data_IF_730923079541
#
_entry.id   IF_730923079541
#
_cell.length_a   1.000
_cell.length_b   1.000
_cell.length_c   1.000
_cell.angle_alpha   90.00
_cell.angle_beta   90.00
_cell.angle_gamma   90.00
#
_symmetry.space_group_name_H-M   'P 1'
#
loop_
_entity.id
_entity.type
_entity.pdbx_description
1 polymer ?
#
# COMPACT_ATOMS: atom_id res chain seq x y z
N UNK A 1 -4.52 22.66 3.65
CA UNK A 1 -4.75 21.53 3.15
C UNK A 1 -4.06 20.14 2.92
N UNK A 2 -3.75 19.07 2.95
CA UNK A 2 -2.77 18.69 2.64
C UNK A 2 -3.27 17.89 1.31
N UNK A 3 -2.24 17.58 -0.32
CA UNK A 3 -2.28 16.94 -1.13
C UNK A 3 -1.32 15.84 -1.20
N UNK A 4 -0.97 14.83 -1.69
CA UNK A 4 -0.01 13.81 -1.32
C UNK A 4 -0.04 12.75 -2.70
N UNK A 5 0.73 12.92 -3.83
CA UNK A 5 0.97 12.08 -4.76
C UNK A 5 2.19 10.94 -4.23
N UNK A 6 1.55 9.78 -3.99
CA UNK A 6 2.59 8.63 -3.55
C UNK A 6 2.72 7.06 -4.74
N UNK A 7 3.86 6.44 -4.91
CA UNK A 7 3.58 5.30 -5.83
C UNK A 7 3.72 4.25 -4.67
N UNK A 8 3.03 3.15 -4.75
CA UNK A 8 3.43 1.90 -4.01
C UNK A 8 3.52 1.04 -4.96
N UNK A 9 5.30 0.51 -4.82
CA UNK A 9 5.47 -0.93 -5.40
C UNK A 9 5.74 -2.19 -4.67
N UNK A 10 4.80 -3.23 -4.81
CA UNK A 10 4.51 -4.49 -4.28
C UNK A 10 4.82 -5.74 -5.12
N UNK A 11 5.60 -5.83 -4.70
CA UNK A 11 6.43 -7.86 -5.27
C UNK A 11 5.35 -8.55 -4.46
N UNK A 12 4.85 -8.96 -5.82
CA UNK A 12 3.76 -10.34 -5.37
C UNK A 12 4.66 -11.86 -5.79
N UNK A 13 4.72 -12.96 -5.34
CA UNK A 13 5.01 -14.08 -5.82
C UNK A 13 4.06 -15.10 -5.58
N UNK A 14 3.99 -16.21 -6.57
CA UNK A 14 2.75 -17.02 -6.57
C UNK A 14 3.82 -17.88 -6.29
N UNK A 15 3.85 -18.70 -5.46
CA UNK A 15 4.82 -19.92 -4.64
C UNK A 15 4.01 -21.24 -5.43
N UNK A 16 2.89 -21.09 -6.03
CA UNK A 16 1.99 -22.26 -6.27
C UNK A 16 3.01 -22.87 -7.62
N UNK A 17 2.50 -24.27 -7.73
CA UNK A 17 3.11 -24.96 -8.92
C UNK A 17 2.36 -25.75 -9.53
N UNK A 18 1.08 -25.96 -9.07
CA UNK A 18 0.23 -26.51 -10.21
C UNK A 18 -0.84 -25.37 -10.53
N UNK A 19 -1.31 -24.05 -9.94
CA UNK A 19 -2.32 -23.39 -10.64
C UNK A 19 -1.92 -22.18 -10.37
N UNK A 20 -2.46 -20.85 -11.48
CA UNK A 20 -2.30 -19.08 -11.04
C UNK A 20 -3.20 -18.90 -10.37
N UNK A 21 -3.02 -17.64 -9.92
CA UNK A 21 -3.89 -17.18 -8.87
C UNK A 21 -4.08 -15.81 -9.42
N UNK A 22 -5.69 -15.30 -9.06
CA UNK A 22 -6.12 -13.80 -9.57
C UNK A 22 -6.16 -13.09 -8.50
N UNK A 23 -5.00 -12.31 -8.00
CA UNK A 23 -5.35 -11.08 -7.47
C UNK A 23 -5.54 -9.91 -7.25
N UNK A 24 -6.59 -9.53 -6.15
CA UNK A 24 -6.91 -8.38 -6.07
C UNK A 24 -6.63 -8.02 -4.95
N UNK A 25 -6.95 -6.89 -4.54
CA UNK A 25 -6.76 -5.73 -3.43
C UNK A 25 -7.41 -5.09 -3.22
N UNK A 26 -7.79 -4.95 -1.88
CA UNK A 26 -8.73 -3.88 -1.42
C UNK A 26 -7.90 -2.62 -1.75
N UNK A 27 -8.43 -1.35 -2.05
CA UNK A 27 -7.69 -0.02 -1.97
C UNK A 27 -6.40 0.47 -0.58
N UNK A 28 -5.54 0.63 -1.65
CA UNK A 28 -4.50 0.97 -0.54
C UNK A 28 -4.76 2.04 -0.05
N UNK A 29 -4.93 2.23 1.67
CA UNK A 29 -5.09 3.34 2.41
C UNK A 29 -3.73 3.92 2.99
N UNK A 30 -3.44 4.98 3.18
CA UNK A 30 -2.10 5.82 3.88
C UNK A 30 -2.97 6.47 5.01
N UNK A 31 -2.95 6.10 6.25
CA UNK A 31 -3.54 6.55 7.56
C UNK A 31 -2.33 6.85 8.34
N UNK A 32 -3.19 8.42 8.72
CA UNK A 32 -2.09 8.98 10.04
C UNK A 32 -2.74 8.91 11.09
N UNK A 33 -2.92 7.68 11.94
CA UNK A 33 -3.51 7.18 12.89
C UNK A 33 -4.70 6.97 12.77
N UNK A 34 -5.88 7.75 12.52
CA UNK A 34 -7.14 7.78 12.10
C UNK A 34 -7.79 8.26 11.07
N UNK A 35 -7.09 9.11 10.98
CA UNK A 35 -7.23 9.84 9.52
C UNK A 35 -6.48 9.27 8.14
N UNK A 36 -7.79 8.93 7.43
CA UNK A 36 -7.11 8.65 5.63
C UNK A 36 -6.57 9.36 5.02
N UNK A 37 -5.41 9.68 4.48
CA UNK A 37 -4.49 10.77 4.09
C UNK A 37 -5.06 10.65 2.46
N UNK A 38 -4.60 9.05 2.04
CA UNK A 38 -4.59 8.69 0.57
C UNK A 38 -5.04 7.31 0.47
N UNK A 39 -5.71 7.37 -1.05
CA UNK A 39 -6.20 5.79 -1.11
C UNK A 39 -5.82 6.08 -2.65
N UNK A 40 -5.46 4.53 -3.03
CA UNK A 40 -5.30 4.06 -4.42
C UNK A 40 -5.90 2.75 -4.60
N UNK A 41 -5.81 2.41 -5.78
CA UNK A 41 -6.91 1.10 -6.46
C UNK A 41 -5.94 0.07 -7.04
N UNK A 42 -5.14 -1.25 -6.79
CA UNK A 42 -4.70 -1.85 -7.11
C UNK A 42 -5.24 -2.58 -8.82
N UNK A 43 -4.58 -2.39 -9.68
CA UNK A 43 -5.52 -3.24 -10.75
C UNK A 43 -5.24 -4.56 -10.54
N UNK A 44 -6.31 -4.89 -10.75
CA UNK A 44 -6.58 -6.65 -11.00
C UNK A 44 -5.74 -7.24 -11.73
N UNK A 45 -4.99 -8.51 -11.15
CA UNK A 45 -4.11 -8.90 -12.69
C UNK A 45 -4.20 -10.90 -12.15
N UNK A 46 -3.70 -11.45 -13.22
CA UNK A 46 -3.79 -13.13 -12.89
C UNK A 46 -2.09 -12.89 -12.96
N UNK A 47 -1.69 -14.13 -11.87
CA UNK A 47 -0.34 -14.65 -11.72
C UNK A 47 0.15 -15.89 -12.04
N UNK A 48 0.98 -16.46 -13.36
CA UNK A 48 1.06 -17.75 -13.62
C UNK A 48 1.61 -18.71 -12.23
N UNK A 49 1.57 -20.00 -12.41
CA UNK A 49 2.53 -21.18 -11.61
C UNK A 49 3.97 -20.23 -11.23
N UNK A 50 5.14 -20.57 -10.17
CA UNK A 50 5.70 -20.59 -9.43
C UNK A 50 6.12 -18.91 -10.58
N UNK A 51 5.60 -17.74 -10.40
CA UNK A 51 6.11 -16.59 -10.92
C UNK A 51 5.70 -15.74 -10.20
N UNK A 52 6.52 -14.46 -10.76
CA UNK A 52 6.41 -13.28 -9.49
C UNK A 52 6.03 -12.03 -10.45
N UNK A 53 5.60 -10.98 -10.28
CA UNK A 53 5.86 -9.47 -10.78
C UNK A 53 5.45 -8.47 -9.55
N UNK A 54 6.02 -7.19 -10.44
CA UNK A 54 6.12 -6.26 -9.68
C UNK A 54 4.51 -5.20 -10.09
N UNK A 55 3.95 -5.03 -9.10
CA UNK A 55 2.41 -4.21 -9.02
C UNK A 55 2.98 -2.69 -8.76
N UNK A 56 2.60 -1.87 -9.73
CA UNK A 56 2.62 -0.35 -9.21
C UNK A 56 1.60 -0.07 -9.08
N UNK A 57 0.71 0.66 -7.50
CA UNK A 57 -0.04 1.51 -7.52
C UNK A 57 -0.11 2.65 -7.24
N UNK A 58 -0.56 3.87 -7.37
CA UNK A 58 -0.18 5.10 -7.34
C UNK A 58 -1.89 5.30 -6.21
N UNK A 59 -0.94 5.46 -5.42
CA UNK A 59 -1.94 6.17 -4.05
C UNK A 59 -1.82 8.05 -3.91
N UNK A 60 -3.18 8.37 -3.63
CA UNK A 60 -3.21 9.77 -4.03
C UNK A 60 -4.17 10.18 -2.76
N UNK A 61 -3.87 11.52 -2.25
CA UNK A 61 -5.23 12.30 -1.74
C UNK A 61 -4.43 13.69 -2.10
N UNK A 62 -6.61 14.40 -2.14
CA UNK A 62 -6.55 15.66 -2.31
C UNK A 62 -7.24 16.63 -1.47
N UNK A 63 -6.22 17.99 -1.07
CA UNK A 63 -7.17 18.61 -0.46
C UNK A 63 -7.70 18.20 1.29
N UNK A 64 -6.66 16.98 1.59
CA UNK A 64 -7.18 15.91 2.53
C UNK A 64 -7.40 17.36 3.82
N UNK A 65 -8.26 17.84 4.82
CA UNK A 65 -8.40 18.39 6.06
C UNK A 65 -7.07 17.85 7.15
N UNK A 66 -6.25 19.06 7.31
CA UNK A 66 -5.64 18.50 8.67
C UNK A 66 -5.88 19.20 9.80
N UNK A 67 -6.94 19.73 9.95
CA UNK A 67 -7.51 20.52 11.45
C UNK A 67 -7.84 18.99 12.07
N UNK A 68 -7.30 20.01 13.64
CA UNK A 68 -7.60 19.22 14.80
C UNK A 68 -6.14 18.04 14.84
N UNK A 69 -5.54 17.85 14.20
CA UNK A 69 -4.37 16.44 14.75
C UNK A 69 -3.14 16.36 13.80
N UNK A 70 -3.02 17.38 13.00
CA UNK A 70 -1.37 17.48 12.59
C UNK A 70 -0.51 18.49 12.63
N UNK A 71 -0.75 18.99 13.83
CA UNK A 71 0.16 20.23 13.67
C UNK A 71 1.41 20.33 13.52
N UNK A 72 2.16 18.95 13.46
CA UNK A 72 3.59 18.78 12.69
C UNK A 72 3.96 19.30 11.16
N UNK A 73 2.67 18.94 10.61
CA UNK A 73 2.58 19.41 8.92
C UNK A 73 2.20 20.86 8.72
N UNK A 74 1.39 21.58 9.72
CA UNK A 74 0.90 22.66 9.08
C UNK A 74 2.06 23.69 9.64
N UNK A 75 3.28 23.00 10.28
CA UNK A 75 4.37 24.24 10.52
C UNK A 75 5.60 23.85 9.53
N UNK A 76 5.26 22.93 8.53
CA UNK A 76 5.76 22.32 7.07
C UNK A 76 6.50 23.39 6.35
N UNK A 77 5.25 24.43 6.50
CA UNK A 77 5.79 25.22 5.06
C UNK A 77 7.23 26.35 5.28
N UNK A 78 7.66 26.36 6.43
CA UNK A 78 8.66 27.15 6.84
C UNK A 78 9.95 26.24 6.62
N UNK A 79 9.93 25.17 7.21
CA UNK A 79 10.99 23.97 7.43
C UNK A 79 10.41 22.81 7.00
N UNK A 80 10.26 22.73 5.92
CA UNK A 80 9.92 21.11 5.38
C UNK A 80 10.94 19.96 5.62
N UNK A 81 12.62 20.05 5.85
CA UNK A 81 13.42 19.40 6.48
C UNK A 81 13.33 18.43 7.63
N UNK A 82 12.90 19.47 8.74
CA UNK A 82 12.62 18.38 10.15
C UNK A 82 11.44 17.83 10.00
N UNK A 83 10.32 18.22 9.20
CA UNK A 83 9.20 17.10 9.25
C UNK A 83 9.23 16.14 9.31
N UNK A 84 9.13 14.83 10.36
CA UNK A 84 8.84 13.60 10.27
C UNK A 84 7.24 13.16 10.38
N UNK A 85 6.51 12.81 9.73
CA UNK A 85 4.99 11.82 9.98
C UNK A 85 5.18 10.82 9.88
N UNK A 86 4.68 10.31 10.93
CA UNK A 86 4.64 8.67 10.88
C UNK A 86 3.07 8.38 10.40
N UNK A 87 3.12 7.27 9.56
CA UNK A 87 2.16 6.53 8.50
C UNK A 87 1.87 5.51 8.62
N UNK A 88 0.88 4.93 8.60
CA UNK A 88 0.00 3.25 8.28
C UNK A 88 -0.44 2.82 6.71
N UNK A 89 0.44 2.64 6.26
CA UNK A 89 0.05 1.80 4.89
C UNK A 89 -0.97 0.52 4.84
N UNK A 90 -1.93 0.50 4.59
CA UNK A 90 -2.99 -0.70 4.85
C UNK A 90 -3.75 -1.30 4.00
N UNK A 91 -3.49 -1.77 3.59
CA UNK A 91 -4.56 -3.16 2.56
C UNK A 91 -4.65 -4.42 2.77
N UNK A 92 -5.63 -5.37 2.07
CA UNK A 92 -5.81 -6.66 2.08
C UNK A 92 -5.32 -7.12 0.77
N UNK A 93 -5.01 -7.66 0.06
CA UNK A 93 -4.11 -8.55 -0.33
C UNK A 93 -5.37 -9.96 -0.99
N UNK A 94 -5.72 -10.20 -2.03
CA UNK A 94 -6.62 -11.22 -2.30
C UNK A 94 -6.21 -12.27 -3.77
N UNK A 95 -5.56 -13.28 -2.96
CA UNK A 95 -5.42 -14.25 -4.14
C UNK A 95 -6.18 -15.57 -4.41
N UNK A 96 -7.07 -15.60 -5.60
CA UNK A 96 -8.11 -16.75 -5.84
C UNK A 96 -7.61 -17.80 -6.83
N UNK A 97 -7.39 -18.78 -6.16
CA UNK A 97 -6.75 -20.23 -6.90
C UNK A 97 -8.22 -20.83 -7.10
N UNK A 98 -7.78 -21.58 -8.75
CA UNK A 98 -8.92 -22.67 -9.34
C UNK A 98 -8.03 -23.58 -9.49
N UNK A 99 -7.96 -24.68 -8.21
CA UNK A 99 -7.01 -25.92 -7.84
C UNK A 99 -7.64 -26.52 -9.19
N UNK A 100 -9.05 -26.69 -9.45
CA UNK A 100 -9.83 -28.23 -10.02
C UNK A 100 -10.80 -27.22 -10.69
N UNK A 101 -10.37 -25.95 -11.64
CA UNK A 101 -11.05 -25.41 -12.37
C UNK A 101 -12.45 -24.93 -11.63
N UNK A 102 -13.37 -24.96 -12.02
CA UNK A 102 -14.59 -24.25 -11.21
C UNK A 102 -15.33 -24.85 -9.83
N UNK A 103 -14.73 -26.04 -9.53
CA UNK A 103 -15.02 -27.44 -8.64
C UNK A 103 -14.53 -26.78 -7.78
N UNK A 104 -13.30 -26.52 -7.14
CA UNK A 104 -12.09 -26.60 -5.79
C UNK A 104 -11.87 -25.13 -6.30
N UNK A 105 -12.16 -23.80 -5.61
CA UNK A 105 -12.04 -22.16 -5.38
C UNK A 105 -11.54 -22.46 -4.03
N UNK A 106 -10.02 -22.03 -3.95
CA UNK A 106 -9.31 -21.29 -2.69
C UNK A 106 -9.34 -19.89 -2.68
N UNK A 107 -9.51 -19.46 -1.65
CA UNK A 107 -8.95 -17.57 -1.64
C UNK A 107 -8.51 -17.69 -0.23
N UNK A 108 -7.46 -16.64 -0.68
CA UNK A 108 -6.43 -16.30 0.45
C UNK A 108 -6.22 -14.92 0.52
N UNK A 109 -6.37 -14.54 1.64
CA UNK A 109 -6.69 -12.89 2.17
C UNK A 109 -5.32 -12.90 3.05
N UNK A 110 -4.22 -11.98 2.77
CA UNK A 110 -3.24 -11.63 3.39
C UNK A 110 -3.81 -9.85 4.06
N UNK A 111 -3.43 -9.91 4.80
CA UNK A 111 -3.81 -8.22 5.17
C UNK A 111 -2.72 -8.08 5.66
N UNK A 112 -1.97 -6.84 5.31
CA UNK A 112 -0.66 -6.05 4.81
C UNK A 112 -0.91 -4.90 5.55
N UNK A 113 -0.09 -4.39 6.48
CA UNK A 113 0.35 -3.19 7.47
C UNK A 113 1.74 -2.96 7.13
N UNK A 114 2.13 -1.73 6.81
CA UNK A 114 3.47 -1.33 6.81
C UNK A 114 3.66 0.79 7.48
N UNK A 115 4.69 0.48 8.27
CA UNK A 115 5.03 1.61 8.62
C UNK A 115 5.69 2.46 7.77
N UNK A 116 5.37 3.48 7.41
CA UNK A 116 5.90 4.61 6.63
C UNK A 116 6.07 5.94 7.35
N UNK A 117 7.65 6.29 7.50
CA UNK A 117 7.45 7.47 8.25
C UNK A 117 7.75 8.68 6.72
N UNK A 118 6.87 9.54 6.15
CA UNK A 118 7.62 10.70 5.35
C UNK A 118 8.25 11.47 6.47
N UNK A 119 9.34 11.82 4.99
CA UNK A 119 10.21 12.54 5.85
C UNK A 119 10.89 13.36 4.75
N UNK A 120 10.51 14.94 5.04
CA UNK A 120 10.73 16.07 3.87
C UNK A 120 11.59 16.25 3.49
N UNK A 121 13.04 15.90 3.59
CA UNK A 121 13.89 15.77 3.64
C UNK A 121 14.39 14.70 2.37
N UNK A 122 13.33 13.78 2.51
CA UNK A 122 13.49 12.04 1.82
C UNK A 122 12.32 12.24 0.52
N UNK A 123 11.36 13.11 0.46
CA UNK A 123 10.75 13.25 -0.81
C UNK A 123 10.79 12.76 -1.86
N UNK A 124 10.20 12.00 -2.57
CA UNK A 124 10.61 11.43 -4.04
C UNK A 124 11.51 10.57 -4.38
N UNK A 125 12.19 10.41 -3.33
CA UNK A 125 13.31 9.14 -2.91
C UNK A 125 12.60 7.86 -2.77
N UNK A 126 12.84 6.93 -3.44
CA UNK A 126 12.29 5.42 -3.07
C UNK A 126 12.96 5.27 -1.57
N UNK A 127 11.31 4.49 -1.03
CA UNK A 127 11.93 3.80 0.60
C UNK A 127 11.21 2.40 0.37
N UNK A 128 12.27 1.69 0.87
CA UNK A 128 12.27 0.02 1.17
C UNK A 128 11.38 -0.37 2.41
N UNK A 129 10.48 -0.19 2.30
CA UNK A 129 9.31 -0.83 3.36
C UNK A 129 9.25 -2.40 3.48
N UNK A 130 9.89 -3.26 3.08
CA UNK A 130 10.31 -4.79 3.07
C UNK A 130 10.24 -5.20 4.62
N UNK A 131 11.06 -4.53 5.73
CA UNK A 131 11.24 -5.10 7.11
C UNK A 131 10.38 -3.94 7.93
N UNK A 132 9.72 -3.00 7.27
CA UNK A 132 8.35 -2.89 8.23
C UNK A 132 7.15 -3.04 7.97
N UNK A 133 6.87 -3.82 7.01
CA UNK A 133 5.77 -4.56 7.29
C UNK A 133 5.42 -5.80 7.92
N UNK A 134 4.08 -5.89 8.85
CA UNK A 134 3.83 -6.91 9.16
C UNK A 134 2.17 -7.60 8.13
N UNK A 135 2.44 -9.37 8.49
CA UNK A 135 0.98 -9.47 7.55
C UNK A 135 0.75 -10.89 8.50
N UNK A 136 -0.95 -10.53 8.29
CA UNK A 136 -1.49 -11.05 9.33
C UNK A 136 -2.60 -11.89 7.85
#
# INVERSE_FOLDING_TARGET
MLTLNSTVRVFYRNPATFFGVHVTSTPLELHYFQLQLASGQMKKFYQSRKSQRAVITVVAGHQVPLYGGVSVLTSAREHLEKVAVPLNLTFVMRSRAHILGRLVKSKFYRRIRCSVTLRGNKLGKPLNLTNLCTYH
#
